data_IF_649972464563
#
_entry.id   IF_649972464563
#
_cell.length_a   1.000
_cell.length_b   1.000
_cell.length_c   1.000
_cell.angle_alpha   90.00
_cell.angle_beta   90.00
_cell.angle_gamma   90.00
#
_symmetry.space_group_name_H-M   'P 1'
#
loop_
_entity.id
_entity.type
_entity.pdbx_description
1 polymer ?
#
# COMPACT_ATOMS: atom_id res chain seq x y z
N UNK A 1 20.45 -11.56 -30.59
CA UNK A 1 18.85 -12.08 -31.30
C UNK A 1 17.96 -11.26 -31.11
N UNK A 2 17.62 -10.42 -32.22
CA UNK A 2 16.70 -9.75 -32.21
C UNK A 2 15.67 -10.25 -31.21
N UNK A 3 14.26 -10.80 -30.65
CA UNK A 3 13.15 -11.50 -30.58
C UNK A 3 12.12 -11.05 -31.17
N UNK A 4 11.29 -11.75 -31.38
CA UNK A 4 9.93 -11.21 -31.41
C UNK A 4 9.67 -9.96 -31.69
N UNK A 5 9.01 -9.15 -32.65
CA UNK A 5 8.39 -7.49 -32.31
C UNK A 5 7.05 -7.77 -31.48
N UNK A 6 6.29 -9.23 -31.89
CA UNK A 6 4.65 -9.79 -31.30
C UNK A 6 4.65 -11.25 -30.57
N UNK A 7 4.51 -11.68 -30.48
CA UNK A 7 4.07 -13.23 -30.24
C UNK A 7 2.15 -12.94 -29.37
N UNK A 8 1.84 -13.95 -30.55
CA UNK A 8 0.40 -14.08 -30.00
C UNK A 8 0.72 -15.72 -29.96
N UNK A 9 -0.18 -16.66 -28.45
CA UNK A 9 -0.16 -18.29 -28.53
C UNK A 9 -0.94 -17.87 -27.68
N UNK A 10 -1.59 -19.23 -28.26
CA UNK A 10 -2.74 -20.17 -27.47
C UNK A 10 -2.10 -21.24 -26.96
N UNK A 11 -1.36 -21.80 -26.75
CA UNK A 11 -0.44 -22.77 -25.89
C UNK A 11 0.86 -22.49 -24.98
N UNK A 12 0.58 -22.79 -23.96
CA UNK A 12 1.59 -22.70 -23.45
C UNK A 12 3.34 -22.24 -23.70
N UNK A 13 3.26 -20.66 -23.62
CA UNK A 13 4.48 -20.50 -23.99
C UNK A 13 5.38 -19.66 -23.06
N UNK A 14 6.88 -19.52 -23.97
CA UNK A 14 7.68 -19.03 -23.40
C UNK A 14 8.30 -18.08 -24.13
N UNK A 15 8.41 -16.83 -23.75
CA UNK A 15 8.86 -15.58 -24.53
C UNK A 15 9.82 -14.94 -24.19
N UNK A 16 11.43 -14.90 -25.19
CA UNK A 16 12.32 -14.34 -24.63
C UNK A 16 12.40 -13.43 -25.33
N UNK A 17 12.60 -11.90 -25.35
CA UNK A 17 13.04 -10.88 -26.20
C UNK A 17 14.00 -9.93 -25.99
N UNK A 18 14.84 -9.46 -26.42
CA UNK A 18 15.92 -8.12 -26.18
C UNK A 18 15.49 -6.77 -26.72
N UNK A 19 14.35 -7.08 -27.32
CA UNK A 19 13.77 -5.58 -28.07
C UNK A 19 12.47 -5.14 -27.45
N UNK A 20 11.81 -4.38 -28.24
CA UNK A 20 9.98 -4.14 -27.69
C UNK A 20 9.41 -5.12 -28.95
N UNK A 21 8.30 -5.61 -27.88
CA UNK A 21 7.49 -6.81 -27.77
C UNK A 21 6.22 -6.33 -27.39
N UNK A 22 5.38 -7.10 -28.09
CA UNK A 22 4.24 -7.43 -27.21
C UNK A 22 4.02 -8.51 -27.38
N UNK A 23 3.41 -9.03 -26.22
CA UNK A 23 2.91 -10.48 -25.94
C UNK A 23 1.19 -10.71 -25.29
N UNK A 24 0.51 -11.23 -26.29
CA UNK A 24 -1.06 -12.09 -26.20
C UNK A 24 -0.63 -13.27 -26.27
N UNK A 25 -1.22 -14.28 -24.69
CA UNK A 25 -1.06 -15.23 -24.02
C UNK A 25 -2.61 -16.18 -23.77
N UNK A 26 -3.23 -16.92 -23.82
CA UNK A 26 -4.50 -17.14 -23.46
C UNK A 26 -4.28 -18.30 -21.69
N UNK A 27 -2.73 -18.84 -22.22
CA UNK A 27 -2.26 -20.09 -21.32
C UNK A 27 -1.06 -19.82 -20.54
N UNK A 28 -0.69 -20.74 -20.04
CA UNK A 28 0.22 -20.87 -19.01
C UNK A 28 1.46 -20.10 -19.26
N UNK A 29 1.84 -19.05 -18.92
CA UNK A 29 3.39 -18.19 -19.83
C UNK A 29 4.45 -17.76 -19.06
N UNK A 30 5.66 -17.91 -19.24
CA UNK A 30 6.61 -17.03 -18.78
C UNK A 30 7.76 -16.53 -20.03
N UNK A 31 7.45 -14.86 -19.36
CA UNK A 31 8.02 -13.96 -20.32
C UNK A 31 8.69 -13.26 -20.03
N UNK A 32 10.39 -13.00 -20.43
CA UNK A 32 11.44 -12.46 -20.15
C UNK A 32 11.34 -11.16 -21.44
N UNK A 33 11.37 -10.04 -21.48
CA UNK A 33 11.50 -9.02 -21.88
C UNK A 33 12.80 -7.78 -21.71
N UNK A 34 13.33 -7.48 -22.51
CA UNK A 34 14.36 -6.55 -22.46
C UNK A 34 13.82 -5.29 -23.51
N UNK A 35 13.22 -4.14 -22.83
CA UNK A 35 12.79 -3.41 -23.90
C UNK A 35 11.32 -2.96 -23.55
N UNK A 36 10.99 -1.71 -24.00
CA UNK A 36 9.56 -1.37 -24.13
C UNK A 36 8.54 -1.99 -24.52
N UNK A 37 7.65 -2.62 -23.39
CA UNK A 37 6.49 -4.17 -23.53
C UNK A 37 5.59 -4.01 -23.37
N UNK A 38 4.69 -4.31 -23.74
CA UNK A 38 3.13 -4.57 -23.24
C UNK A 38 2.44 -6.37 -23.52
N UNK A 39 2.22 -6.51 -22.13
CA UNK A 39 1.87 -7.94 -21.91
C UNK A 39 0.54 -8.15 -21.34
N UNK A 40 -0.45 -8.89 -22.59
CA UNK A 40 -1.50 -9.56 -22.01
C UNK A 40 -1.85 -10.84 -21.75
N UNK A 41 -1.97 -11.27 -20.75
CA UNK A 41 -1.76 -13.42 -20.57
C UNK A 41 -2.80 -13.45 -19.51
N UNK A 42 -3.67 -14.26 -19.82
CA UNK A 42 -5.39 -14.80 -19.19
C UNK A 42 -5.04 -16.12 -18.37
N UNK A 43 -3.84 -16.81 -18.43
CA UNK A 43 -3.73 -17.48 -17.50
C UNK A 43 -2.47 -17.23 -16.49
N UNK A 44 -2.16 -18.23 -15.81
CA UNK A 44 -0.81 -18.68 -14.70
C UNK A 44 0.29 -17.97 -15.56
N UNK A 45 0.79 -17.14 -15.15
CA UNK A 45 1.90 -16.04 -15.42
C UNK A 45 3.12 -16.10 -14.27
N UNK A 46 4.27 -15.82 -15.04
CA UNK A 46 5.46 -15.35 -14.85
C UNK A 46 6.06 -14.19 -15.67
N UNK A 47 6.09 -13.38 -14.72
CA UNK A 47 7.10 -11.83 -16.34
C UNK A 47 7.55 -11.10 -15.74
N UNK A 48 9.22 -11.18 -16.42
CA UNK A 48 9.99 -10.19 -15.87
C UNK A 48 10.31 -9.27 -16.48
N UNK A 49 9.99 -7.78 -16.50
CA UNK A 49 10.36 -6.88 -17.71
C UNK A 49 11.67 -5.95 -17.34
N UNK A 50 12.10 -5.92 -18.25
CA UNK A 50 13.43 -4.91 -18.12
C UNK A 50 13.21 -3.83 -19.16
N UNK A 51 12.76 -2.71 -18.77
CA UNK A 51 12.27 -1.51 -19.17
C UNK A 51 10.88 -1.05 -18.83
N UNK A 52 10.54 -0.07 -19.84
CA UNK A 52 8.96 0.60 -19.27
C UNK A 52 8.32 -0.41 -20.35
N UNK A 53 6.84 -0.16 -19.54
CA UNK A 53 6.06 -1.22 -20.03
C UNK A 53 4.61 -1.95 -19.50
N UNK A 54 3.81 -2.27 -19.91
CA UNK A 54 2.57 -2.53 -19.17
C UNK A 54 1.84 -3.99 -19.33
N UNK A 55 1.57 -4.72 -18.05
CA UNK A 55 1.72 -6.20 -17.43
C UNK A 55 -0.17 -6.10 -17.51
N UNK A 56 -1.11 -6.78 -18.37
CA UNK A 56 -2.28 -7.13 -17.67
C UNK A 56 -2.18 -8.62 -17.45
N UNK A 57 -2.61 -9.10 -16.63
CA UNK A 57 -2.77 -10.97 -16.29
C UNK A 57 -4.55 -11.06 -15.83
N UNK A 58 -4.70 -12.19 -16.02
CA UNK A 58 -5.88 -12.45 -15.42
C UNK A 58 -5.82 -14.10 -14.98
N UNK A 59 -5.69 -14.02 -13.80
CA UNK A 59 -4.88 -15.51 -12.93
C UNK A 59 -3.85 -15.46 -12.01
N UNK A 60 -3.63 -16.42 -11.60
CA UNK A 60 -2.29 -16.20 -10.37
C UNK A 60 -1.08 -15.97 -11.41
N UNK A 61 -0.89 -14.69 -11.11
CA UNK A 61 0.38 -13.83 -11.73
C UNK A 61 1.87 -13.62 -10.64
N UNK A 62 3.14 -13.49 -11.04
CA UNK A 62 4.14 -13.52 -10.67
C UNK A 62 4.77 -12.28 -11.36
N UNK A 63 5.15 -11.09 -11.33
CA UNK A 63 5.51 -10.27 -12.03
C UNK A 63 6.82 -8.89 -11.55
N UNK A 64 7.85 -9.14 -12.70
CA UNK A 64 9.31 -8.34 -12.07
C UNK A 64 9.51 -7.63 -13.10
N UNK A 65 9.61 -5.92 -12.31
CA UNK A 65 9.55 -4.99 -13.67
C UNK A 65 10.68 -3.98 -12.67
N UNK A 66 11.51 -3.81 -13.89
CA UNK A 66 12.77 -2.77 -13.80
C UNK A 66 12.51 -2.06 -14.40
N UNK A 67 11.92 -0.51 -14.09
CA UNK A 67 11.50 0.59 -15.14
C UNK A 67 10.33 1.15 -14.81
N UNK A 68 10.00 2.39 -15.32
CA UNK A 68 8.72 3.14 -15.54
C UNK A 68 6.98 2.14 -16.11
N UNK A 69 6.53 1.07 -15.30
CA UNK A 69 5.74 0.06 -15.24
C UNK A 69 4.26 0.16 -14.38
N UNK A 70 3.57 -0.22 -15.47
CA UNK A 70 2.09 0.10 -14.94
C UNK A 70 1.28 -1.72 -14.94
N UNK A 71 0.88 -3.01 -13.69
CA UNK A 71 0.51 -3.70 -13.82
C UNK A 71 -0.53 -3.45 -13.43
N UNK A 72 -1.98 -4.43 -14.26
CA UNK A 72 -3.12 -4.39 -13.90
C UNK A 72 -3.15 -5.91 -13.66
N UNK A 73 -3.88 -6.44 -12.46
CA UNK A 73 -4.11 -7.76 -12.20
C UNK A 73 -5.52 -8.34 -11.85
N UNK A 74 -5.99 -9.24 -12.44
CA UNK A 74 -7.38 -9.62 -11.88
C UNK A 74 -6.56 -11.63 -11.52
N UNK A 75 -7.47 -11.65 -9.91
CA UNK A 75 -6.87 -12.82 -9.74
C UNK A 75 -5.53 -12.65 -8.59
N UNK A 76 -5.19 -13.77 -8.11
CA UNK A 76 -4.10 -12.94 -6.73
C UNK A 76 -2.77 -12.86 -7.92
N UNK A 77 -1.99 -12.05 -7.26
CA UNK A 77 -0.90 -11.93 -8.30
C UNK A 77 0.47 -11.40 -6.68
N UNK A 78 1.62 -10.96 -7.42
CA UNK A 78 2.84 -10.91 -6.62
C UNK A 78 3.52 -9.71 -7.66
N UNK A 79 3.52 -8.40 -6.93
CA UNK A 79 4.37 -7.88 -7.53
C UNK A 79 5.55 -7.57 -6.80
N UNK A 80 6.71 -7.38 -7.90
CA UNK A 80 7.43 -6.48 -7.19
C UNK A 80 8.41 -5.58 -8.45
N UNK A 81 8.45 -4.58 -8.08
CA UNK A 81 8.58 -3.19 -8.89
C UNK A 81 10.30 -2.24 -8.21
N UNK A 82 11.28 -2.80 -9.04
CA UNK A 82 12.11 -1.80 -8.68
C UNK A 82 12.29 -0.50 -9.42
N UNK A 83 11.72 -0.01 -10.28
CA UNK A 83 11.30 1.22 -10.61
C UNK A 83 10.12 2.14 -10.32
N UNK A 84 9.59 3.15 -11.14
CA UNK A 84 8.36 3.49 -10.79
C UNK A 84 7.27 2.71 -10.68
N UNK A 85 6.45 2.81 -10.36
CA UNK A 85 5.40 1.72 -10.76
C UNK A 85 3.61 2.16 -10.24
N UNK A 86 3.09 1.48 -11.19
CA UNK A 86 1.80 1.59 -11.07
C UNK A 86 0.82 0.04 -10.86
N UNK A 87 -0.01 -0.43 -9.54
CA UNK A 87 -0.19 -1.71 -9.57
C UNK A 87 -1.66 -0.90 -9.31
N UNK A 88 -2.70 -1.63 -10.23
CA UNK A 88 -4.11 -2.18 -9.98
C UNK A 88 -4.27 -3.77 -9.48
N UNK A 89 -4.69 -4.28 -8.75
CA UNK A 89 -4.78 -5.58 -8.23
C UNK A 89 -6.18 -6.09 -7.79
N UNK A 90 -7.06 -6.42 -8.40
CA UNK A 90 -8.26 -6.80 -7.91
C UNK A 90 -8.12 -8.64 -7.67
N UNK A 91 -7.82 -8.66 -6.41
CA UNK A 91 -8.03 -9.91 -5.92
C UNK A 91 -6.45 -9.77 -4.66
N UNK A 92 -6.50 -11.17 -3.80
CA UNK A 92 -5.39 -11.06 -3.17
C UNK A 92 -3.76 -11.28 -3.65
N UNK A 93 -3.25 -10.05 -3.06
CA UNK A 93 -2.05 -9.33 -3.39
C UNK A 93 -1.06 -8.90 -2.56
N UNK A 94 0.34 -9.12 -3.04
CA UNK A 94 1.03 -8.90 -2.46
C UNK A 94 2.05 -7.93 -3.25
N UNK A 95 2.55 -6.91 -2.86
CA UNK A 95 3.09 -5.47 -3.98
C UNK A 95 4.53 -5.30 -2.98
N UNK A 96 5.48 -5.48 -3.24
CA UNK A 96 7.18 -5.00 -2.94
C UNK A 96 7.66 -4.20 -4.17
N UNK A 97 7.89 -2.49 -3.84
CA UNK A 97 8.55 -1.22 -4.28
C UNK A 97 9.15 -0.36 -4.13
N UNK A 98 10.56 -0.60 -4.89
CA UNK A 98 11.85 -0.20 -4.08
C UNK A 98 12.18 1.30 -4.57
N UNK A 99 11.26 1.85 -5.42
CA UNK A 99 10.91 3.66 -5.68
C UNK A 99 9.66 3.53 -5.79
N UNK A 100 9.29 5.19 -5.98
CA UNK A 100 8.13 5.64 -6.17
C UNK A 100 6.74 4.35 -6.82
N UNK A 101 5.50 4.63 -5.63
CA UNK A 101 4.39 3.48 -6.43
C UNK A 101 3.00 4.21 -6.08
N UNK A 102 2.30 4.13 -7.45
CA UNK A 102 1.13 4.35 -7.02
C UNK A 102 -0.02 2.82 -6.74
N UNK A 103 -1.02 2.43 -5.66
CA UNK A 103 -1.02 1.17 -5.70
C UNK A 103 -2.35 1.30 -5.25
N UNK A 104 -3.33 0.26 -6.16
CA UNK A 104 -4.80 0.40 -5.65
C UNK A 104 -5.09 -1.47 -5.76
N UNK A 105 -5.87 -1.88 -4.51
CA UNK A 105 -5.98 -2.79 -4.13
C UNK A 105 -7.27 -3.48 -3.55
N UNK A 106 -7.88 -4.52 -4.43
CA UNK A 106 -9.36 -5.35 -3.39
C UNK A 106 -8.63 -6.29 -2.94
N UNK A 107 -9.58 -6.81 -1.87
CA UNK A 107 -9.33 -8.14 -1.37
C UNK A 107 -8.19 -8.14 -0.37
N UNK A 108 -7.79 -9.34 0.29
CA UNK A 108 -6.39 -9.25 0.94
C UNK A 108 -5.07 -8.91 0.12
N UNK A 109 -4.42 -7.97 1.55
CA UNK A 109 -3.45 -7.72 0.59
C UNK A 109 -2.37 -6.90 1.33
N UNK A 110 -0.64 -7.17 0.92
CA UNK A 110 0.45 -6.84 1.42
C UNK A 110 1.20 -5.84 0.42
N UNK A 111 1.71 -4.61 1.31
CA UNK A 111 2.45 -3.91 0.47
C UNK A 111 3.32 -3.18 1.29
N UNK A 112 4.48 -4.08 0.24
CA UNK A 112 6.01 -3.17 0.94
C UNK A 112 6.70 -1.93 0.46
N UNK A 113 6.75 -0.90 0.77
CA UNK A 113 7.08 0.24 -0.25
C UNK A 113 8.62 1.04 0.47
N UNK A 114 9.56 1.10 -0.26
CA UNK A 114 10.85 1.96 -0.23
C UNK A 114 11.03 3.29 -1.23
N UNK A 115 10.35 4.24 -0.59
CA UNK A 115 9.80 5.52 -1.91
C UNK A 115 8.88 6.26 -1.49
N UNK A 116 8.22 6.84 -2.16
CA UNK A 116 7.04 8.08 -2.31
C UNK A 116 5.97 6.94 -2.50
N UNK A 117 5.19 6.66 -1.61
CA UNK A 117 4.52 5.52 -2.22
C UNK A 117 2.45 6.39 -1.84
N UNK A 118 1.58 5.93 -2.57
CA UNK A 118 -0.18 6.11 -2.56
C UNK A 118 -0.68 4.49 -2.68
N UNK A 119 -1.11 4.04 -1.53
CA UNK A 119 -1.47 2.76 -1.52
C UNK A 119 -3.39 3.15 -0.96
N UNK A 120 -4.04 2.88 -2.02
CA UNK A 120 -5.70 2.73 -1.50
C UNK A 120 -5.87 1.40 -1.77
N UNK A 121 -6.95 0.97 -0.60
CA UNK A 121 -7.81 -0.11 -0.55
C UNK A 121 -8.92 0.25 -0.53
N UNK A 122 -9.78 0.49 -1.89
CA UNK A 122 -11.39 0.21 -1.95
C UNK A 122 -12.17 -0.60 -1.48
N UNK A 123 -11.72 -1.83 -1.53
CA UNK A 123 -12.96 -3.48 -1.66
C UNK A 123 -12.38 -4.06 -0.69
N UNK A 124 -11.86 -4.41 0.48
CA UNK A 124 -11.32 -5.08 1.31
C UNK A 124 -12.51 -6.31 1.76
N UNK A 125 -12.73 -7.18 0.91
CA UNK A 125 -13.40 -8.46 1.54
C UNK A 125 -12.50 -8.82 2.66
N UNK A 126 -11.31 -8.78 2.80
CA UNK A 126 -10.24 -9.25 3.91
C UNK A 126 -9.19 -8.07 4.77
N UNK A 127 -8.29 -8.81 5.41
CA UNK A 127 -7.26 -7.25 6.10
C UNK A 127 -5.95 -7.54 5.12
N UNK A 128 -5.67 -6.25 5.30
CA UNK A 128 -4.28 -5.28 5.18
C UNK A 128 -3.55 -5.01 5.27
N UNK A 129 -2.07 -5.08 5.22
CA UNK A 129 -1.00 -4.42 5.85
C UNK A 129 -0.38 -3.90 4.84
N UNK A 130 -0.28 -2.58 5.30
CA UNK A 130 1.15 -1.35 4.68
C UNK A 130 2.37 -1.13 5.86
N UNK A 131 3.73 -1.50 5.12
CA UNK A 131 5.10 -1.54 5.32
C UNK A 131 5.53 0.23 4.28
N UNK A 132 6.10 0.67 4.53
CA UNK A 132 6.22 1.83 3.94
C UNK A 132 7.20 2.95 4.46
N UNK A 133 8.26 3.04 3.80
CA UNK A 133 9.63 3.82 3.96
C UNK A 133 10.31 5.26 2.90
N UNK A 134 9.74 6.00 3.31
CA UNK A 134 9.81 7.35 2.91
C UNK A 134 8.33 8.01 2.75
N UNK A 135 7.97 8.99 2.66
CA UNK A 135 7.20 9.73 2.49
C UNK A 135 5.43 8.80 1.97
N UNK A 136 4.53 8.66 2.80
CA UNK A 136 3.42 7.34 2.49
C UNK A 136 2.07 8.64 2.32
N UNK A 137 1.12 7.75 1.27
CA UNK A 137 -0.43 8.37 1.74
C UNK A 137 -1.05 6.94 1.67
N UNK A 138 -1.70 6.39 2.96
CA UNK A 138 -2.50 5.04 2.77
C UNK A 138 -4.43 6.00 2.82
N UNK A 139 -5.09 5.08 2.10
CA UNK A 139 -6.47 5.31 2.29
C UNK A 139 -7.02 3.82 2.47
N UNK A 140 -7.66 3.47 3.28
CA UNK A 140 -8.49 2.18 3.43
C UNK A 140 -9.95 1.87 3.76
N UNK A 141 -10.77 1.53 3.33
CA UNK A 141 -11.95 0.98 3.97
C UNK A 141 -12.44 -0.28 4.46
N UNK A 142 -11.58 -1.17 4.49
CA UNK A 142 -10.80 -2.23 5.87
C UNK A 142 -10.60 -2.38 6.80
N UNK A 143 -10.25 -3.57 7.18
CA UNK A 143 -9.40 -3.85 8.73
C UNK A 143 -7.89 -4.18 7.76
N UNK A 144 -7.03 -2.99 8.89
CA UNK A 144 -5.41 -2.46 7.90
C UNK A 144 -4.89 -2.20 9.18
N UNK A 145 -3.74 -2.33 9.31
CA UNK A 145 -2.20 -2.23 10.02
C UNK A 145 -1.18 -1.51 9.11
N UNK A 146 -0.72 -0.47 9.37
CA UNK A 146 -0.35 0.26 8.64
C UNK A 146 1.04 0.63 10.07
N UNK A 147 2.00 0.61 9.16
CA UNK A 147 3.67 0.61 10.06
C UNK A 147 4.13 1.57 8.77
N UNK A 148 5.09 2.95 8.94
CA UNK A 148 5.63 4.16 8.38
C UNK A 148 6.56 4.14 9.03
N UNK A 149 7.31 4.39 7.87
CA UNK A 149 8.56 5.67 8.12
C UNK A 149 9.06 6.77 7.94
N UNK A 150 8.66 7.93 8.07
CA UNK A 150 8.35 9.00 7.07
C UNK A 150 7.80 10.15 7.17
N UNK A 151 7.36 11.15 6.36
CA UNK A 151 6.20 12.10 6.62
C UNK A 151 4.69 10.85 5.86
N UNK A 152 3.72 10.92 6.76
CA UNK A 152 2.52 10.11 6.78
C UNK A 152 1.67 10.80 6.49
N UNK A 153 0.21 10.07 5.36
CA UNK A 153 -1.13 10.94 5.93
C UNK A 153 -2.10 9.41 5.82
N UNK A 154 -2.71 9.05 7.11
CA UNK A 154 -3.53 7.41 6.91
C UNK A 154 -4.72 8.00 7.04
N UNK A 155 -5.74 7.62 6.15
CA UNK A 155 -7.51 7.41 6.36
C UNK A 155 -7.91 6.29 6.47
N UNK A 156 -8.39 5.76 7.31
CA UNK A 156 -8.72 4.37 7.84
C UNK A 156 -10.45 4.46 8.21
N UNK A 157 -11.27 3.68 7.48
CA UNK A 157 -12.70 3.76 7.90
C UNK A 157 -12.98 1.92 8.18
N UNK A 158 -12.60 1.64 9.53
CA UNK A 158 -12.85 0.16 10.12
C UNK A 158 -11.55 0.04 10.67
N UNK A 159 -11.90 -1.37 12.12
CA UNK A 159 -10.82 -1.48 12.80
C UNK A 159 -9.09 -1.61 11.98
N UNK A 160 -8.13 -0.71 13.28
CA UNK A 160 -6.88 -0.75 12.53
C UNK A 160 -5.83 0.12 13.46
N UNK A 161 -5.03 -0.96 13.40
CA UNK A 161 -3.41 -0.46 14.03
C UNK A 161 -2.35 0.36 13.38
N UNK A 162 -1.50 1.70 13.57
CA UNK A 162 -0.90 2.09 13.12
C UNK A 162 0.36 2.67 13.92
N UNK A 163 1.15 2.50 13.39
CA UNK A 163 2.84 2.68 14.39
C UNK A 163 3.66 3.46 12.75
N UNK A 164 3.68 4.64 13.47
CA UNK A 164 4.29 6.09 12.40
C UNK A 164 5.67 6.44 13.33
N UNK A 165 6.93 6.73 12.26
CA UNK A 165 7.51 7.30 12.72
C UNK A 165 7.91 8.41 12.06
N UNK A 166 8.18 9.49 12.32
CA UNK A 166 8.25 11.02 11.85
C UNK A 166 6.52 11.58 11.47
N UNK A 167 6.47 13.36 11.01
CA UNK A 167 5.70 13.59 10.58
C UNK A 167 4.05 13.11 10.52
N UNK A 168 3.48 12.82 11.27
CA UNK A 168 1.81 12.26 10.61
C UNK A 168 0.55 12.78 10.70
N UNK A 169 -0.05 12.71 9.71
CA UNK A 169 -1.66 12.91 10.11
C UNK A 169 -2.47 11.66 9.99
N UNK A 170 -3.40 11.27 11.00
CA UNK A 170 -4.22 10.14 11.26
C UNK A 170 -5.75 10.56 11.16
N UNK A 171 -6.68 10.14 10.42
CA UNK A 171 -8.00 10.24 10.52
C UNK A 171 -8.56 8.53 10.48
N UNK A 172 -9.37 8.20 11.24
CA UNK A 172 -9.87 7.04 11.55
C UNK A 172 -11.05 6.91 12.17
N UNK A 173 -11.98 5.91 11.47
CA UNK A 173 -13.28 5.96 11.70
C UNK A 173 -13.67 4.37 11.96
N UNK A 174 -13.70 4.50 13.32
CA UNK A 174 -14.15 2.75 13.92
C UNK A 174 -12.62 2.65 14.67
N UNK A 175 -12.72 1.39 15.52
CA UNK A 175 -11.63 1.03 16.50
C UNK A 175 -10.40 1.21 15.72
N UNK A 176 -9.67 1.85 16.94
CA UNK A 176 -8.21 2.74 16.09
C UNK A 176 -7.38 2.48 17.32
N UNK A 177 -6.21 2.01 16.89
CA UNK A 177 -4.77 2.36 17.60
C UNK A 177 -3.66 2.71 17.23
N UNK A 178 -3.14 4.19 17.58
CA UNK A 178 -2.22 4.56 16.96
C UNK A 178 -0.90 5.05 17.86
N UNK A 179 0.03 4.47 17.47
CA UNK A 179 1.43 4.86 17.89
C UNK A 179 2.40 5.48 17.40
N UNK A 180 3.04 6.73 17.77
CA UNK A 180 3.69 7.28 16.90
C UNK A 180 4.73 8.18 17.82
N UNK A 181 6.15 8.31 17.03
CA UNK A 181 7.44 8.68 17.14
C UNK A 181 7.73 10.24 16.56
N UNK A 182 6.80 11.33 16.68
CA UNK A 182 7.06 12.40 15.62
C UNK A 182 5.67 13.49 16.20
N UNK A 183 5.40 14.64 15.62
CA UNK A 183 4.48 15.33 15.05
C UNK A 183 3.66 14.84 14.80
N UNK A 184 2.13 14.47 15.49
CA UNK A 184 1.04 13.66 14.89
C UNK A 184 -0.14 14.74 15.42
N UNK A 185 -1.10 14.54 14.28
CA UNK A 185 -2.51 14.94 14.72
C UNK A 185 -3.57 14.17 14.37
N UNK A 186 -4.37 13.23 15.34
CA UNK A 186 -5.28 12.50 15.28
C UNK A 186 -6.85 13.09 14.80
N UNK A 187 -7.45 12.66 14.64
CA UNK A 187 -8.93 12.48 14.50
C UNK A 187 -9.17 11.04 14.53
N UNK A 188 -10.55 11.07 15.63
CA UNK A 188 -10.97 9.26 15.36
C UNK A 188 -11.85 9.30 16.01
N UNK A 189 -12.80 8.65 14.77
CA UNK A 189 -14.66 8.68 15.60
C UNK A 189 -14.88 6.74 15.43
N UNK A 190 -14.61 6.91 16.97
CA UNK A 190 -14.34 5.24 17.41
C UNK A 190 -13.64 4.70 18.66
N UNK A 191 -13.49 3.63 19.47
CA UNK A 191 -13.08 3.55 20.73
C UNK A 191 -11.52 3.68 19.95
N UNK A 192 -10.75 4.61 21.00
CA UNK A 192 -9.11 4.75 20.48
C UNK A 192 -8.48 4.64 21.49
N UNK A 193 -7.49 4.12 20.88
CA UNK A 193 -5.94 4.03 21.87
C UNK A 193 -4.60 4.78 21.10
N UNK A 194 -4.35 6.09 21.84
CA UNK A 194 -3.39 7.00 21.20
C UNK A 194 -1.90 7.15 22.30
N UNK A 195 -1.02 6.13 21.53
CA UNK A 195 0.15 6.56 22.45
C UNK A 195 1.27 7.55 21.37
N UNK A 196 1.32 8.85 21.78
CA UNK A 196 2.33 9.79 21.01
C UNK A 196 3.38 10.29 22.08
N UNK A 197 4.40 9.77 21.09
CA UNK A 197 5.88 10.36 21.46
C UNK A 197 6.27 11.43 20.40
N UNK A 198 5.98 12.88 20.90
CA UNK A 198 6.38 13.95 20.35
C UNK A 198 4.73 14.92 20.42
N UNK A 199 5.09 16.28 19.74
CA UNK A 199 4.00 16.95 19.98
C UNK A 199 2.89 16.45 18.93
N UNK A 200 1.78 16.61 19.58
CA UNK A 200 0.26 16.16 19.15
C UNK A 200 -1.06 16.99 19.53
N UNK A 201 -1.44 16.40 18.22
CA UNK A 201 -2.82 17.50 18.44
C UNK A 201 -3.65 15.83 18.37
N UNK A 202 -4.79 15.56 19.33
CA UNK A 202 -5.64 14.75 19.23
C UNK A 202 -7.12 14.95 19.50
N UNK A 203 -8.13 14.87 18.25
CA UNK A 203 -9.37 14.84 18.72
C UNK A 203 -10.00 13.47 18.85
N UNK A 204 -10.74 13.22 19.39
CA UNK A 204 -11.67 11.91 19.75
C UNK A 204 -12.91 11.91 20.22
N UNK A 205 -13.90 10.96 19.32
CA UNK A 205 -14.65 11.08 19.91
C UNK A 205 -15.75 9.19 19.91
N UNK A 206 -16.05 9.35 21.18
CA UNK A 206 -15.95 7.43 21.68
C UNK A 206 -15.27 7.56 22.97
N UNK A 207 -15.27 6.26 23.32
CA UNK A 207 -14.33 5.76 24.61
C UNK A 207 -12.81 6.07 23.96
N UNK A 208 -11.84 6.40 24.85
CA UNK A 208 -10.51 6.39 24.78
C UNK A 208 -9.48 5.98 25.54
N UNK A 209 -8.27 6.08 25.19
CA UNK A 209 -6.67 5.83 26.55
C UNK A 209 -6.21 6.63 25.69
N UNK A 210 -5.34 7.08 26.31
CA UNK A 210 -4.49 8.32 25.78
C UNK A 210 -3.20 8.39 26.78
N UNK A 211 -1.79 8.15 26.15
CA UNK A 211 -1.12 8.39 26.74
C UNK A 211 0.19 9.51 26.06
N UNK A 212 0.24 10.35 26.54
CA UNK A 212 1.26 11.25 25.73
C UNK A 212 2.40 11.98 26.04
N UNK A 213 3.23 11.33 25.60
CA UNK A 213 4.81 11.86 25.72
C UNK A 213 5.46 13.25 25.12
N UNK A 214 4.70 14.40 25.21
CA UNK A 214 4.94 15.77 24.77
C UNK A 214 4.43 16.51 24.73
N UNK A 215 4.20 17.81 24.16
CA UNK A 215 3.50 18.70 24.02
C UNK A 215 2.41 18.24 23.52
N UNK A 216 1.05 18.78 23.97
CA UNK A 216 -0.60 18.00 23.34
C UNK A 216 -1.15 19.04 23.12
N UNK A 217 -2.28 19.18 22.25
CA UNK A 217 -3.07 19.57 22.10
C UNK A 217 -4.51 18.36 22.33
N UNK A 218 -5.37 18.41 23.71
CA UNK A 218 -6.29 17.45 23.43
C UNK A 218 -7.86 17.92 23.72
N UNK A 219 -8.33 17.17 22.74
CA UNK A 219 -10.39 17.40 22.25
C UNK A 219 -10.72 15.59 22.75
N UNK A 220 -11.45 15.78 24.25
CA UNK A 220 -12.00 14.18 24.07
C UNK A 220 -13.75 14.03 24.69
N UNK A 221 -14.15 13.61 23.68
CA UNK A 221 -15.98 13.64 23.54
C UNK A 221 -16.44 12.02 24.08
N UNK A 222 -16.15 11.81 25.44
CA UNK A 222 -16.68 9.98 25.57
C UNK A 222 -16.04 9.81 27.23
N UNK A 223 -16.06 9.10 27.12
CA UNK A 223 -15.42 8.21 28.69
C UNK A 223 -14.22 7.94 28.40
N UNK A 224 -12.85 8.93 28.98
CA UNK A 224 -11.51 8.53 28.80
C UNK A 224 -10.68 8.19 29.88
N UNK A 225 -9.51 7.84 29.46
CA UNK A 225 -8.13 7.90 30.51
C UNK A 225 -7.17 8.61 30.02
N UNK A 226 -6.57 9.51 30.31
CA UNK A 226 -5.60 10.50 29.82
C UNK A 226 -4.55 10.12 30.80
N UNK A 227 -3.26 9.68 30.48
CA UNK A 227 -1.91 9.91 31.08
C UNK A 227 -1.00 10.94 30.30
N UNK A 228 -0.38 11.80 30.96
CA UNK A 228 0.76 13.03 30.23
C UNK A 228 1.77 13.13 30.89
N UNK A 229 3.54 13.20 30.61
CA UNK A 229 4.15 13.57 31.20
C UNK A 229 5.03 14.88 30.34
N UNK A 230 3.92 15.85 29.79
CA UNK A 230 4.51 16.75 29.29
C UNK A 230 3.29 18.21 29.63
N UNK A 231 3.56 19.09 28.87
CA UNK A 231 2.38 20.62 29.01
C UNK A 231 1.42 19.97 27.91
N UNK A 232 0.20 19.91 28.89
CA UNK A 232 -1.02 19.51 27.74
C UNK A 232 -2.15 20.42 27.88
N UNK A 233 -3.12 21.15 26.83
CA UNK A 233 -4.35 22.00 26.84
C UNK A 233 -5.25 21.40 25.68
N UNK A 234 -6.54 21.62 27.08
CA UNK A 234 -7.92 20.39 26.09
C UNK A 234 -9.09 20.89 26.92
N UNK A 235 -9.63 20.01 26.34
CA UNK A 235 -11.09 20.11 27.26
C UNK A 235 -11.12 18.30 27.09
N UNK A 236 -11.13 17.99 28.41
CA UNK A 236 -12.18 16.44 28.50
C UNK A 236 -13.17 16.52 28.96
#
# INVERSE_FOLDING_TARGET
>A
MSGPSSVDSNGPSNVDSSSSCSVDSSRPSSVDLSGPSNVDLSGPSSVDLCGPGSVESNGLSSVYLSGTSSVDSSGPSSVNSSGHSSVDSNGPSNVDSSSSCSVDLSGSSSVDSSGASNVNFNDLSGPSNVDSRGPSNVDSHGPNSVDSSGPSSVDLIRPSSVDLSGPSNVDSSGPSSVNSSGPISVDSNGPSGVDPSGPSNVDLSGPSSVDLNGPSNVDLSGPSSTDSSGPSSGLE
#
